data_IF_305227790000
#
_entry.id   IF_305227790000
#
_cell.length_a   1.000
_cell.length_b   1.000
_cell.length_c   1.000
_cell.angle_alpha   90.00
_cell.angle_beta   90.00
_cell.angle_gamma   90.00
#
_symmetry.space_group_name_H-M   'P 1'
#
loop_
_entity.id
_entity.type
_entity.pdbx_description
1 polymer ?
#
# COMPACT_ATOMS: atom_id res chain seq x y z
N UNK A 1 39.40 37.39 103.57
CA UNK A 1 39.91 38.50 102.83
C UNK A 1 39.30 38.02 101.87
N UNK A 2 37.92 38.98 101.03
CA UNK A 2 37.98 39.53 99.60
C UNK A 2 37.97 38.68 98.94
N UNK A 3 37.03 38.76 97.73
CA UNK A 3 35.80 40.03 97.71
C UNK A 3 34.28 39.39 97.25
N UNK A 4 33.29 40.27 97.62
CA UNK A 4 32.08 40.27 96.68
C UNK A 4 32.41 40.80 95.67
N UNK A 5 31.58 39.98 94.16
CA UNK A 5 31.54 40.63 93.25
C UNK A 5 30.25 41.87 93.25
N UNK A 6 30.39 42.94 92.42
CA UNK A 6 29.97 43.84 92.45
C UNK A 6 28.90 43.51 92.07
N UNK A 7 27.74 44.29 91.90
CA UNK A 7 26.35 44.26 91.24
C UNK A 7 26.29 45.59 90.11
N UNK A 8 27.21 45.43 89.06
CA UNK A 8 27.70 46.99 88.72
C UNK A 8 28.32 46.65 87.04
N UNK A 9 28.12 45.62 86.07
CA UNK A 9 28.26 45.22 85.02
C UNK A 9 27.05 45.27 84.06
N UNK A 10 26.44 46.14 83.62
CA UNK A 10 25.65 46.72 82.67
C UNK A 10 26.12 46.69 81.74
N UNK A 11 26.17 45.09 81.58
CA UNK A 11 26.14 44.43 79.63
C UNK A 11 26.59 45.53 78.68
N UNK A 12 27.72 45.99 78.22
CA UNK A 12 28.11 47.00 77.16
C UNK A 12 27.61 45.86 75.65
N UNK A 13 26.37 45.54 75.71
CA UNK A 13 25.79 45.79 74.25
C UNK A 13 26.08 46.55 73.22
N UNK A 14 27.28 46.38 73.32
CA UNK A 14 27.90 46.98 71.76
C UNK A 14 26.34 47.11 70.85
N UNK A 15 25.76 48.50 70.25
CA UNK A 15 25.14 47.96 69.33
C UNK A 15 25.85 47.78 68.12
N UNK A 16 24.92 46.83 67.45
CA UNK A 16 25.60 46.47 66.20
C UNK A 16 25.84 47.59 65.27
N UNK A 17 26.95 47.89 64.47
CA UNK A 17 27.04 49.20 64.04
C UNK A 17 26.07 49.05 62.55
N UNK A 18 26.08 49.94 62.07
CA UNK A 18 24.82 49.89 61.11
C UNK A 18 25.29 49.43 59.76
N UNK A 19 26.67 49.25 59.86
CA UNK A 19 27.16 48.44 58.49
C UNK A 19 27.26 47.03 58.77
N UNK A 20 27.42 46.10 60.18
CA UNK A 20 26.73 45.03 60.52
C UNK A 20 25.51 45.02 60.40
N UNK A 21 24.37 45.50 60.28
CA UNK A 21 23.25 45.20 60.51
C UNK A 21 23.10 45.08 59.06
N UNK A 22 23.74 45.90 57.53
CA UNK A 22 23.66 46.20 56.38
C UNK A 22 24.33 44.68 56.15
N UNK A 23 25.09 44.00 56.56
CA UNK A 23 25.65 43.18 55.93
C UNK A 23 24.70 41.69 56.45
N UNK A 24 23.94 41.51 57.29
CA UNK A 24 23.32 41.02 57.90
C UNK A 24 22.12 40.72 56.78
N UNK A 25 21.62 41.61 56.53
CA UNK A 25 20.30 42.00 55.89
C UNK A 25 20.90 41.53 54.38
N UNK A 26 22.08 41.52 53.58
CA UNK A 26 22.30 41.04 52.82
C UNK A 26 22.66 39.84 52.58
N UNK A 27 23.01 39.33 53.35
CA UNK A 27 22.95 37.54 53.68
C UNK A 27 22.17 36.72 53.76
N UNK A 28 20.99 37.79 54.66
CA UNK A 28 19.16 37.08 54.77
C UNK A 28 18.56 37.36 52.94
N UNK A 29 19.21 38.14 52.50
CA UNK A 29 18.34 38.45 51.41
C UNK A 29 18.97 37.09 50.06
N UNK A 30 20.34 37.17 50.15
CA UNK A 30 21.08 35.98 49.80
C UNK A 30 21.05 34.69 49.75
N UNK A 31 20.81 34.15 51.23
CA UNK A 31 20.09 32.56 51.68
C UNK A 31 18.25 32.69 50.99
N UNK A 32 17.66 33.76 51.21
CA UNK A 32 16.23 33.81 50.71
C UNK A 32 16.23 33.52 49.46
N UNK A 33 17.02 34.29 48.20
CA UNK A 33 17.11 33.88 47.14
C UNK A 33 17.79 32.61 46.78
N UNK A 34 19.00 31.90 46.79
CA UNK A 34 19.27 30.83 47.18
C UNK A 34 18.50 29.75 47.52
N UNK A 35 17.31 29.86 48.88
CA UNK A 35 16.05 29.14 48.86
C UNK A 35 15.47 29.03 47.89
N UNK A 36 14.72 30.43 47.12
CA UNK A 36 14.08 30.12 45.94
C UNK A 36 14.39 29.37 44.99
N UNK A 37 15.80 30.04 44.40
CA UNK A 37 16.26 29.65 43.31
C UNK A 37 16.20 27.94 43.54
N UNK A 38 16.69 27.15 44.80
CA UNK A 38 16.63 26.23 44.90
C UNK A 38 15.15 24.95 44.91
N UNK A 39 13.98 25.41 45.32
CA UNK A 39 12.69 25.41 45.58
C UNK A 39 12.28 25.36 44.22
N UNK A 40 12.80 26.23 43.29
CA UNK A 40 11.98 26.65 41.87
C UNK A 40 12.47 25.52 41.20
N UNK A 41 13.96 24.96 41.31
CA UNK A 41 14.33 23.71 40.89
C UNK A 41 13.88 22.37 41.12
N UNK A 42 13.65 22.18 42.52
CA UNK A 42 13.05 21.23 42.50
C UNK A 42 11.33 20.95 42.11
N UNK A 43 10.95 22.10 42.10
CA UNK A 43 9.45 22.13 41.30
C UNK A 43 9.71 22.02 40.22
N UNK A 44 10.86 22.53 39.56
CA UNK A 44 11.17 22.04 38.04
C UNK A 44 11.32 20.84 37.98
N UNK A 45 12.02 19.95 38.80
CA UNK A 45 12.11 18.46 38.06
C UNK A 45 11.33 17.77 38.75
N UNK A 46 10.77 17.90 39.89
CA UNK A 46 9.08 17.41 39.99
C UNK A 46 8.20 17.05 38.84
N UNK A 47 8.02 18.46 38.50
CA UNK A 47 7.14 18.43 37.12
C UNK A 47 7.73 17.53 35.38
N UNK A 48 9.12 18.23 35.46
CA UNK A 48 9.62 17.30 34.54
C UNK A 48 9.53 15.55 34.88
N UNK A 49 9.58 14.80 35.80
CA UNK A 49 9.47 13.58 36.50
C UNK A 49 8.14 13.00 36.30
N UNK A 50 7.27 13.92 36.54
CA UNK A 50 5.99 13.89 36.36
C UNK A 50 5.07 13.41 34.84
N UNK A 51 5.87 14.37 34.26
CA UNK A 51 5.60 14.33 32.71
C UNK A 51 6.41 13.07 32.15
N UNK A 52 7.56 12.30 32.69
CA UNK A 52 7.69 11.65 32.52
C UNK A 52 7.63 10.54 32.53
N UNK A 53 7.38 10.21 34.38
CA UNK A 53 5.85 8.91 34.17
C UNK A 53 4.75 8.94 33.79
N UNK A 54 4.21 10.26 33.16
CA UNK A 54 2.55 10.15 32.59
C UNK A 54 3.17 9.64 31.10
N UNK A 55 4.10 10.23 30.70
CA UNK A 55 4.88 9.64 29.19
C UNK A 55 4.99 8.06 29.04
N UNK A 56 5.63 7.76 30.18
CA UNK A 56 5.81 6.47 30.07
C UNK A 56 4.55 5.28 30.41
N UNK A 57 3.65 5.67 31.20
CA UNK A 57 2.61 4.68 31.56
C UNK A 57 1.73 5.19 29.71
N UNK A 58 1.86 5.51 29.49
CA UNK A 58 0.95 6.27 27.78
C UNK A 58 1.70 5.14 26.91
N UNK A 59 2.76 4.88 26.88
CA UNK A 59 3.62 3.70 26.60
C UNK A 59 3.35 2.73 26.76
N UNK A 60 3.31 2.49 27.97
CA UNK A 60 3.18 0.88 28.25
C UNK A 60 1.72 0.44 27.90
N UNK A 61 0.78 1.38 28.32
CA UNK A 61 -0.89 1.04 27.75
C UNK A 61 -0.68 1.32 26.24
N UNK A 62 0.13 1.40 25.98
CA UNK A 62 -0.21 1.83 24.34
C UNK A 62 0.19 0.37 23.55
N UNK A 63 1.51 -0.05 24.26
CA UNK A 63 2.25 -1.35 23.83
C UNK A 63 1.29 -2.65 24.11
N UNK A 64 0.79 -2.99 25.64
CA UNK A 64 -0.44 -3.37 25.76
C UNK A 64 -1.31 -3.35 24.95
N UNK A 65 -2.04 -2.82 24.66
CA UNK A 65 -3.13 -3.09 23.70
C UNK A 65 -2.57 -3.09 22.60
N UNK A 66 -1.80 -3.02 22.00
CA UNK A 66 -1.08 -3.37 20.45
C UNK A 66 -0.83 -4.93 20.92
N UNK A 67 -0.49 -5.21 22.06
CA UNK A 67 0.04 -6.59 22.02
C UNK A 67 -1.18 -7.75 22.16
N UNK A 68 -2.38 -6.74 23.36
CA UNK A 68 -3.68 -7.82 23.20
C UNK A 68 -4.37 -7.86 21.73
N UNK A 69 -4.08 -6.79 20.63
CA UNK A 69 -4.61 -6.55 19.46
C UNK A 69 -3.65 -7.81 18.36
N UNK A 70 -2.56 -7.99 18.77
CA UNK A 70 -1.75 -8.91 17.70
C UNK A 70 -2.09 -10.03 18.31
N UNK A 71 -2.09 -10.69 19.91
CA UNK A 71 -2.46 -11.64 20.36
C UNK A 71 -3.80 -12.40 19.74
N UNK A 72 -4.74 -11.70 19.78
CA UNK A 72 -6.28 -11.73 19.16
C UNK A 72 -6.17 -11.99 17.69
N UNK A 73 -5.23 -11.24 17.18
CA UNK A 73 -5.45 -11.73 15.55
C UNK A 73 -4.56 -13.39 15.43
N UNK A 74 -3.76 -13.14 16.11
CA UNK A 74 -3.22 -14.57 16.21
C UNK A 74 -4.10 -15.69 16.89
N UNK A 75 -4.66 -15.93 17.59
CA UNK A 75 -5.40 -16.78 18.32
C UNK A 75 -6.67 -16.85 17.04
N UNK A 76 -7.45 -15.84 16.49
CA UNK A 76 -8.12 -15.95 15.05
C UNK A 76 -7.67 -16.84 14.32
N UNK A 77 -6.35 -16.69 13.96
CA UNK A 77 -5.44 -17.37 12.92
C UNK A 77 -5.32 -18.67 13.47
N UNK A 78 -5.25 -19.15 14.16
CA UNK A 78 -5.14 -20.21 14.60
C UNK A 78 -6.22 -20.94 15.04
N UNK A 79 -7.17 -20.55 15.26
CA UNK A 79 -8.09 -21.38 15.03
C UNK A 79 -9.02 -21.19 13.58
N UNK A 80 -8.99 -20.90 12.53
CA UNK A 80 -9.16 -20.81 11.78
C UNK A 80 -8.19 -21.83 10.48
N UNK A 81 -7.12 -22.24 10.78
CA UNK A 81 -6.28 -22.73 10.24
C UNK A 81 -6.79 -23.94 9.38
N UNK A 82 -7.52 -24.96 10.89
CA UNK A 82 -8.01 -26.50 10.92
C UNK A 82 -9.15 -26.11 9.49
N UNK A 83 -9.78 -24.82 9.17
CA UNK A 83 -11.12 -24.47 8.56
C UNK A 83 -10.47 -24.94 7.19
N UNK A 84 -9.47 -23.59 6.94
CA UNK A 84 -8.83 -23.12 5.55
C UNK A 84 -7.85 -24.76 5.23
N UNK A 85 -7.43 -25.41 5.98
CA UNK A 85 -7.03 -26.76 5.43
C UNK A 85 -8.09 -27.89 4.86
N UNK A 86 -9.27 -27.58 5.73
CA UNK A 86 -10.00 -28.77 5.39
C UNK A 86 -10.41 -28.50 3.70
N UNK A 87 -10.93 -27.33 3.57
CA UNK A 87 -11.24 -26.47 2.47
C UNK A 87 -10.46 -26.69 0.82
N UNK A 88 -8.80 -26.56 1.54
CA UNK A 88 -7.47 -26.76 0.50
C UNK A 88 -7.95 -28.51 0.19
N UNK A 89 -7.80 -29.25 1.57
CA UNK A 89 -7.82 -30.79 1.17
C UNK A 89 -9.14 -31.06 0.10
N UNK A 90 -10.47 -30.98 0.69
CA UNK A 90 -11.28 -31.12 -0.05
C UNK A 90 -11.36 -30.84 -1.44
N UNK A 91 -10.67 -29.42 -2.14
CA UNK A 91 -10.13 -29.09 -3.63
C UNK A 91 -8.83 -29.95 -4.01
N UNK A 92 -8.50 -30.44 -3.30
CA UNK A 92 -6.92 -31.58 -3.74
C UNK A 92 -7.47 -32.60 -4.14
N UNK A 93 -8.87 -33.31 -3.50
CA UNK A 93 -9.82 -34.66 -3.66
C UNK A 93 -10.65 -34.55 -4.61
N UNK A 94 -11.60 -33.19 -4.65
CA UNK A 94 -11.90 -33.00 -6.00
C UNK A 94 -11.10 -32.87 -7.23
N UNK A 95 -10.28 -32.37 -7.29
CA UNK A 95 -8.96 -31.90 -8.24
C UNK A 95 -8.29 -33.67 -8.59
N UNK A 96 -8.22 -34.13 -8.08
CA UNK A 96 -7.72 -35.88 -8.11
C UNK A 96 -8.71 -36.85 -8.80
N UNK A 97 -9.85 -36.63 -8.04
CA UNK A 97 -10.89 -37.21 -8.21
C UNK A 97 -11.66 -37.00 -10.21
N UNK A 98 -11.36 -35.35 -10.68
CA UNK A 98 -11.34 -34.89 -11.98
C UNK A 98 -10.20 -35.02 -13.16
N UNK A 99 -8.79 -35.07 -12.35
CA UNK A 99 -7.94 -35.78 -12.74
C UNK A 99 -7.56 -37.60 -13.29
N UNK A 100 -8.24 -38.26 -12.53
CA UNK A 100 -8.73 -40.32 -12.74
C UNK A 100 -9.98 -39.56 -13.68
N UNK A 101 -10.51 -39.39 -13.66
CA UNK A 101 -11.75 -39.45 -14.72
C UNK A 101 -11.10 -38.73 -16.01
N UNK A 102 -10.86 -37.66 -16.87
CA UNK A 102 -10.19 -37.48 -17.52
C UNK A 102 -9.35 -38.53 -17.91
N UNK A 103 -8.80 -39.25 -16.98
CA UNK A 103 -7.61 -40.62 -17.55
C UNK A 103 -8.20 -42.07 -17.87
N UNK A 104 -9.60 -41.39 -17.76
CA UNK A 104 -10.08 -42.89 -17.37
C UNK A 104 -11.24 -42.91 -18.63
N UNK A 105 -11.26 -41.82 -18.99
CA UNK A 105 -12.91 -41.74 -20.11
C UNK A 105 -11.61 -40.52 -21.01
N UNK A 106 -11.40 -41.19 -22.68
CA UNK A 106 -11.07 -40.19 -23.23
C UNK A 106 -11.71 -39.44 -24.47
N UNK A 107 -12.83 -39.62 -24.19
CA UNK A 107 -13.83 -38.86 -25.29
C UNK A 107 -14.74 -37.84 -24.61
N UNK A 108 -14.20 -37.20 -22.85
CA UNK A 108 -14.69 -36.13 -22.35
C UNK A 108 -14.21 -34.95 -23.19
N UNK A 109 -13.23 -34.68 -24.08
CA UNK A 109 -13.39 -33.51 -24.89
C UNK A 109 -13.91 -33.74 -26.42
N UNK A 110 -15.17 -33.53 -26.14
CA UNK A 110 -16.09 -33.01 -26.89
C UNK A 110 -17.78 -32.90 -26.83
N UNK A 111 -18.36 -31.90 -25.75
CA UNK A 111 -19.52 -31.10 -26.27
C UNK A 111 -19.68 -30.64 -27.78
N UNK A 112 -19.86 -31.14 -28.96
CA UNK A 112 -20.86 -31.27 -29.99
C UNK A 112 -21.78 -29.93 -29.91
N UNK A 113 -21.67 -28.50 -29.15
CA UNK A 113 -22.61 -27.49 -29.08
C UNK A 113 -21.63 -25.79 -29.00
N UNK A 114 -22.38 -25.29 -30.17
CA UNK A 114 -21.83 -23.94 -30.18
C UNK A 114 -21.41 -23.42 -29.35
N UNK A 115 -20.14 -23.66 -28.94
CA UNK A 115 -19.79 -23.05 -27.63
C UNK A 115 -19.40 -21.80 -27.89
N UNK A 116 -20.37 -20.78 -26.30
CA UNK A 116 -20.03 -19.48 -26.80
C UNK A 116 -18.49 -19.37 -26.60
N UNK A 117 -18.01 -18.38 -27.06
CA UNK A 117 -16.54 -17.47 -27.03
C UNK A 117 -15.86 -17.68 -25.53
N UNK A 118 -16.83 -16.89 -24.90
CA UNK A 118 -16.54 -17.21 -23.40
C UNK A 118 -16.34 -18.59 -22.57
N UNK A 119 -17.13 -19.43 -23.10
CA UNK A 119 -16.78 -21.16 -22.31
C UNK A 119 -15.23 -21.62 -22.81
N UNK A 120 -14.98 -21.62 -24.24
CA UNK A 120 -13.91 -21.93 -24.59
C UNK A 120 -12.64 -21.28 -23.87
N UNK A 121 -12.81 -19.97 -23.89
CA UNK A 121 -11.88 -19.27 -23.23
C UNK A 121 -11.55 -19.91 -21.58
N UNK A 122 -12.62 -20.03 -20.98
CA UNK A 122 -12.49 -20.66 -19.60
C UNK A 122 -11.62 -21.81 -19.62
N UNK A 123 -12.21 -22.90 -20.55
CA UNK A 123 -11.65 -23.98 -20.51
C UNK A 123 -10.16 -24.15 -21.00
N UNK A 124 -9.40 -23.55 -21.88
CA UNK A 124 -8.27 -23.38 -21.85
C UNK A 124 -7.95 -22.92 -21.11
N UNK A 125 -7.84 -21.87 -20.31
CA UNK A 125 -7.15 -21.16 -19.03
C UNK A 125 -7.07 -22.14 -18.15
N UNK A 126 -8.57 -22.88 -17.13
CA UNK A 126 -8.09 -23.88 -16.67
C UNK A 126 -6.93 -25.03 -17.20
N UNK A 127 -6.86 -25.50 -18.36
CA UNK A 127 -6.18 -26.30 -18.90
C UNK A 127 -4.17 -25.80 -18.60
N UNK A 128 -4.44 -24.70 -18.84
CA UNK A 128 -3.06 -24.07 -18.70
C UNK A 128 -3.03 -24.05 -17.34
N UNK A 129 -3.33 -23.27 -16.28
CA UNK A 129 -3.57 -23.41 -14.86
C UNK A 129 -3.38 -24.79 -14.09
N UNK A 130 -3.94 -26.02 -14.71
CA UNK A 130 -3.30 -27.27 -14.34
C UNK A 130 -2.69 -27.63 -14.61
N UNK A 131 -1.88 -27.28 -16.08
CA UNK A 131 -0.85 -28.25 -16.36
C UNK A 131 0.37 -27.39 -15.96
N UNK A 132 0.17 -26.09 -14.89
CA UNK A 132 1.10 -25.27 -14.65
C UNK A 132 2.19 -24.61 -15.73
N UNK A 133 1.62 -24.50 -16.82
CA UNK A 133 2.00 -23.90 -18.27
C UNK A 133 2.10 -22.29 -18.29
N UNK A 134 2.80 -21.90 -17.62
CA UNK A 134 2.33 -19.89 -17.20
C UNK A 134 2.63 -19.17 -18.45
N UNK A 135 3.44 -19.59 -19.78
CA UNK A 135 3.70 -18.99 -20.56
C UNK A 135 2.69 -19.12 -21.78
N UNK A 136 2.45 -20.31 -21.87
CA UNK A 136 1.05 -20.83 -22.66
C UNK A 136 -0.07 -19.35 -22.16
N UNK A 137 -0.26 -19.16 -21.30
CA UNK A 137 -1.31 -18.80 -19.83
C UNK A 137 -0.77 -17.08 -20.44
N UNK A 138 0.33 -16.49 -20.56
CA UNK A 138 0.44 -15.55 -20.46
C UNK A 138 0.21 -14.96 -21.82
N UNK A 139 0.76 -15.53 -22.71
CA UNK A 139 0.99 -15.57 -24.37
C UNK A 139 -0.78 -15.86 -24.80
N UNK A 140 -1.58 -16.26 -24.29
CA UNK A 140 -3.39 -16.13 -24.36
C UNK A 140 -3.67 -15.02 -23.80
N UNK A 141 -3.64 -14.67 -22.35
CA UNK A 141 -3.98 -13.28 -22.07
C UNK A 141 -3.50 -12.05 -22.85
N UNK A 142 -2.63 -11.99 -23.05
CA UNK A 142 -1.92 -10.53 -23.83
C UNK A 142 -2.43 -10.76 -25.72
N UNK A 143 -3.31 -11.76 -26.44
CA UNK A 143 -3.93 -11.83 -27.58
C UNK A 143 -5.38 -11.49 -26.80
N UNK A 144 -5.54 -11.39 -26.09
CA UNK A 144 -6.80 -11.27 -26.22
C UNK A 144 -7.75 -10.09 -25.15
N UNK A 145 -6.73 -9.14 -25.55
CA UNK A 145 -7.02 -7.81 -24.96
C UNK A 145 -8.13 -7.18 -25.07
N UNK A 146 -9.25 -7.50 -26.01
CA UNK A 146 -10.62 -6.60 -26.58
C UNK A 146 -11.64 -7.52 -25.62
N UNK A 147 -11.25 -8.86 -24.91
CA UNK A 147 -12.10 -9.57 -23.70
C UNK A 147 -11.61 -9.30 -22.45
N UNK A 148 -11.04 -8.30 -22.35
CA UNK A 148 -10.58 -8.32 -20.63
C UNK A 148 -11.52 -7.97 -19.90
N UNK A 149 -12.67 -7.61 -19.88
CA UNK A 149 -13.77 -8.00 -18.93
C UNK A 149 -13.85 -9.39 -18.77
N UNK A 150 -14.29 -10.37 -19.78
CA UNK A 150 -14.18 -11.65 -19.57
C UNK A 150 -13.05 -12.34 -19.02
N UNK A 151 -11.82 -12.33 -19.38
CA UNK A 151 -10.67 -12.45 -18.88
C UNK A 151 -10.73 -12.32 -17.42
N UNK A 152 -11.09 -10.80 -16.72
CA UNK A 152 -11.45 -10.36 -15.25
C UNK A 152 -12.16 -11.18 -14.41
N UNK A 153 -12.92 -12.20 -14.98
CA UNK A 153 -13.82 -13.03 -14.80
C UNK A 153 -13.31 -14.54 -14.70
N UNK A 154 -12.72 -14.87 -15.63
CA UNK A 154 -12.57 -16.42 -15.73
C UNK A 154 -11.54 -16.48 -15.13
N UNK A 155 -10.00 -15.49 -15.54
CA UNK A 155 -8.96 -16.12 -14.71
C UNK A 155 -8.68 -16.35 -13.05
N UNK A 156 -9.35 -15.32 -12.44
CA UNK A 156 -9.79 -15.93 -10.98
C UNK A 156 -10.32 -17.05 -10.56
N UNK A 157 -11.15 -17.56 -11.82
CA UNK A 157 -11.81 -19.32 -11.94
C UNK A 157 -10.52 -20.25 -12.22
N UNK A 158 -9.81 -19.45 -13.26
CA UNK A 158 -9.04 -20.49 -13.59
C UNK A 158 -7.64 -20.61 -12.58
N UNK A 159 -7.33 -19.71 -11.89
CA UNK A 159 -6.36 -19.67 -11.29
C UNK A 159 -6.55 -20.30 -9.96
N UNK A 160 -7.46 -20.72 -9.44
CA UNK A 160 -7.93 -21.59 -8.66
C UNK A 160 -7.90 -23.20 -8.74
N UNK A 161 -7.72 -23.39 -9.85
CA UNK A 161 -7.24 -24.89 -10.36
C UNK A 161 -5.62 -24.93 -10.10
N UNK A 162 -4.98 -23.79 -10.31
CA UNK A 162 -3.59 -24.34 -10.47
C UNK A 162 -2.97 -24.62 -8.54
N UNK A 163 -1.91 -25.30 -9.21
CA UNK A 163 -1.35 -26.23 -7.93
C UNK A 163 -0.49 -24.80 -6.58
N UNK A 164 0.26 -23.98 -7.65
CA UNK A 164 0.68 -23.01 -6.28
C UNK A 164 0.44 -21.59 -7.16
N UNK A 165 -1.17 -21.10 -6.82
CA UNK A 165 -1.25 -19.59 -7.99
C UNK A 165 -0.69 -18.51 -7.53
N UNK A 166 -0.16 -19.00 -6.42
CA UNK A 166 0.72 -17.37 -6.73
C UNK A 166 2.28 -17.50 -7.17
N UNK A 167 2.89 -18.93 -7.38
CA UNK A 167 4.00 -18.95 -8.04
C UNK A 167 3.91 -18.80 -9.39
N UNK A 168 2.89 -19.25 -9.75
CA UNK A 168 2.63 -19.82 -11.61
C UNK A 168 2.50 -18.03 -11.95
N UNK A 169 1.85 -17.07 -11.07
CA UNK A 169 1.75 -15.58 -11.53
C UNK A 169 2.99 -14.86 -11.64
N UNK A 170 4.15 -14.96 -10.73
CA UNK A 170 5.16 -15.14 -10.32
C UNK A 170 6.02 -15.34 -11.81
N UNK A 171 6.11 -16.48 -12.63
CA UNK A 171 6.90 -16.99 -13.95
C UNK A 171 5.61 -16.68 -14.84
N UNK A 172 4.65 -16.47 -14.72
CA UNK A 172 3.83 -15.50 -16.66
C UNK A 172 4.20 -14.40 -16.58
N UNK A 173 3.83 -13.53 -15.52
CA UNK A 173 4.62 -12.06 -15.47
C UNK A 173 6.37 -12.08 -16.01
N UNK A 174 7.07 -13.17 -15.83
CA UNK A 174 8.66 -12.58 -15.45
C UNK A 174 9.61 -12.28 -16.88
N UNK A 175 8.81 -12.39 -17.72
CA UNK A 175 8.98 -11.43 -19.47
C UNK A 175 8.91 -10.03 -19.36
N UNK A 176 8.01 -9.33 -18.75
CA UNK A 176 7.62 -8.34 -18.75
C UNK A 176 8.03 -7.75 -17.24
N UNK A 177 7.52 -8.20 -16.36
CA UNK A 177 7.98 -7.44 -14.80
C UNK A 177 9.17 -8.20 -14.08
N UNK A 178 10.23 -7.88 -13.05
CA UNK A 178 10.01 -6.43 -13.19
C UNK A 178 10.75 -5.62 -14.11
N UNK A 179 11.46 -6.18 -15.23
CA UNK A 179 12.03 -5.07 -16.31
C UNK A 179 11.82 -6.19 -17.52
N UNK A 180 11.19 -4.89 -18.64
CA UNK A 180 10.81 -6.07 -19.75
C UNK A 180 12.09 -6.45 -20.65
N UNK A 181 11.80 -7.80 -20.63
CA UNK A 181 13.72 -8.79 -21.49
C UNK A 181 12.86 -8.72 -23.16
N UNK A 182 11.67 -7.97 -23.34
CA UNK A 182 11.92 -8.51 -24.60
C UNK A 182 12.05 -7.41 -25.68
N UNK A 183 12.04 -6.26 -24.88
CA UNK A 183 12.70 -5.11 -25.53
C UNK A 183 14.51 -5.01 -26.13
N UNK A 184 15.07 -6.03 -25.60
CA UNK A 184 16.68 -6.61 -25.90
C UNK A 184 16.33 -7.16 -26.83
N UNK A 185 15.88 -8.28 -27.23
CA UNK A 185 15.66 -8.99 -28.57
C UNK A 185 15.36 -8.84 -29.83
N UNK A 186 14.35 -7.36 -29.93
CA UNK A 186 13.66 -7.41 -30.68
C UNK A 186 13.90 -5.62 -31.52
N UNK A 187 14.61 -4.51 -30.83
CA UNK A 187 14.91 -3.38 -31.11
C UNK A 187 13.39 -2.44 -31.37
N UNK A 188 12.29 -3.00 -31.76
CA UNK A 188 10.87 -2.03 -31.78
C UNK A 188 10.28 -2.56 -30.27
N UNK A 189 9.65 -0.61 -30.13
CA UNK A 189 8.98 -0.59 -28.74
C UNK A 189 7.90 -1.96 -28.42
N UNK A 190 8.11 -2.81 -28.35
CA UNK A 190 7.13 -3.93 -27.33
C UNK A 190 5.82 -3.27 -27.39
N UNK A 191 4.31 -3.64 -27.60
CA UNK A 191 3.14 -3.21 -26.87
C UNK A 191 3.56 -3.49 -25.69
N UNK A 192 3.09 -2.53 -24.54
CA UNK A 192 2.86 -2.19 -23.05
C UNK A 192 1.65 -3.05 -22.85
N UNK A 193 2.38 -4.24 -22.42
CA UNK A 193 1.55 -5.36 -21.57
C UNK A 193 1.48 -4.75 -19.71
N UNK A 194 1.87 -3.76 -19.45
CA UNK A 194 1.59 -3.57 -18.07
C UNK A 194 0.23 -4.00 -17.83
N UNK A 195 -0.44 -3.80 -18.52
CA UNK A 195 -2.13 -3.93 -18.71
C UNK A 195 -2.42 -5.45 -17.99
N UNK A 196 -1.80 -6.90 -18.87
CA UNK A 196 -1.55 -7.96 -18.31
C UNK A 196 -1.47 -8.11 -16.93
N UNK A 197 0.22 -7.64 -16.99
CA UNK A 197 0.57 -7.92 -15.48
C UNK A 197 -0.42 -7.83 -14.37
N UNK A 198 -0.92 -6.40 -14.50
CA UNK A 198 -2.23 -5.77 -13.53
C UNK A 198 -3.27 -6.58 -13.32
N UNK A 199 -3.75 -6.99 -14.74
CA UNK A 199 -4.99 -7.82 -14.81
C UNK A 199 -5.01 -9.31 -13.67
N UNK A 200 -3.40 -9.81 -14.11
CA UNK A 200 -3.42 -11.48 -13.47
C UNK A 200 -3.13 -11.13 -12.31
N UNK A 201 -2.40 -9.82 -11.66
CA UNK A 201 -2.72 -9.78 -9.99
C UNK A 201 -3.19 -9.19 -9.57
N UNK A 202 -4.80 -8.47 -10.17
CA UNK A 202 -5.50 -8.04 -9.48
C UNK A 202 -6.30 -9.92 -9.16
N UNK A 203 -6.07 -10.43 -10.39
CA UNK A 203 -6.90 -11.56 -10.25
C UNK A 203 -6.95 -13.07 -9.11
N UNK A 204 -4.96 -12.99 -9.08
CA UNK A 204 -4.57 -13.52 -7.87
C UNK A 204 -5.22 -12.90 -6.40
N UNK A 205 -5.81 -12.16 -6.01
CA UNK A 205 -6.16 -11.73 -4.79
C UNK A 205 -7.29 -12.40 -4.20
N UNK A 206 -8.07 -12.98 -5.16
CA UNK A 206 -9.13 -13.28 -4.34
C UNK A 206 -8.88 -15.19 -4.24
N UNK A 207 -8.31 -15.58 -4.99
CA UNK A 207 -7.58 -16.73 -5.14
C UNK A 207 -6.83 -16.81 -3.75
N UNK A 208 -5.93 -15.92 -3.68
CA UNK A 208 -4.32 -15.92 -2.00
C UNK A 208 -5.36 -15.63 -1.26
N UNK A 209 -6.31 -14.93 -0.92
CA UNK A 209 -7.02 -14.49 0.12
C UNK A 209 -8.10 -15.50 1.08
N UNK A 210 -7.46 -15.99 2.43
CA UNK A 210 -7.74 -16.68 3.17
C UNK A 210 -9.40 -16.73 3.44
N UNK A 211 -9.96 -18.37 2.77
CA UNK A 211 -11.32 -18.08 3.05
C UNK A 211 -12.64 -18.02 3.96
N UNK A 212 -11.28 -17.91 5.48
CA UNK A 212 -12.24 -17.67 6.47
C UNK A 212 -11.65 -16.47 7.17
N UNK A 213 -10.65 -16.32 7.04
CA UNK A 213 -10.10 -14.67 7.83
C UNK A 213 -9.96 -14.05 6.75
N UNK A 214 -10.64 -13.72 5.36
CA UNK A 214 -10.39 -12.88 4.25
C UNK A 214 -8.84 -12.31 4.02
N UNK A 215 -9.00 -10.86 3.50
CA UNK A 215 -7.95 -10.10 3.47
C UNK A 215 -7.10 -10.01 4.25
N UNK A 216 -7.07 -10.07 5.94
CA UNK A 216 -6.31 -10.44 6.85
C UNK A 216 -4.77 -11.46 6.89
N UNK A 217 -5.36 -12.48 5.95
CA UNK A 217 -3.89 -13.63 6.02
C UNK A 217 -4.20 -13.82 4.33
N UNK A 218 -3.05 -13.68 3.57
CA UNK A 218 -3.10 -14.20 2.45
C UNK A 218 -2.06 -15.25 2.56
N UNK A 219 -2.49 -16.94 1.74
CA UNK A 219 -2.34 -17.65 1.28
C UNK A 219 -0.92 -17.83 0.34
N UNK A 220 0.37 -17.15 0.69
CA UNK A 220 1.35 -17.54 0.05
C UNK A 220 2.20 -18.17 0.30
N UNK A 221 3.11 -19.10 -0.18
CA UNK A 221 4.30 -19.27 0.77
C UNK A 221 5.48 -18.27 1.11
N UNK A 222 5.95 -18.68 1.81
CA UNK A 222 7.23 -17.97 2.07
C UNK A 222 8.34 -17.52 1.32
N UNK A 223 8.96 -19.07 0.75
CA UNK A 223 9.55 -19.05 -0.99
C UNK A 223 9.31 -18.12 -1.60
N UNK A 224 7.30 -18.02 -2.19
CA UNK A 224 7.13 -16.86 -3.11
C UNK A 224 7.30 -16.05 -2.80
N UNK A 225 6.93 -15.35 -1.54
CA UNK A 225 6.97 -14.37 -0.67
C UNK A 225 8.65 -13.35 -0.71
N UNK A 226 9.24 -14.38 -0.98
CA UNK A 226 10.94 -14.00 -0.94
C UNK A 226 10.92 -13.50 -2.29
N UNK A 227 10.63 -13.98 -3.29
CA UNK A 227 10.83 -14.17 -4.68
C UNK A 227 10.44 -12.66 -5.13
N UNK A 228 8.44 -12.44 -4.24
CA UNK A 228 8.04 -11.51 -4.44
C UNK A 228 9.03 -10.40 -4.56
N UNK A 229 9.82 -10.33 -3.08
CA UNK A 229 10.44 -9.12 -2.42
C UNK A 229 11.88 -9.05 -2.89
N UNK A 230 12.18 -10.02 -4.10
CA UNK A 230 13.60 -9.73 -4.95
C UNK A 230 13.09 -9.25 -6.21
N UNK A 231 12.03 -9.46 -6.62
CA UNK A 231 11.15 -8.57 -7.88
C UNK A 231 10.97 -7.20 -7.70
N UNK A 232 10.50 -6.86 -6.26
CA UNK A 232 10.29 -5.38 -6.13
C UNK A 232 11.53 -4.90 -5.58
N UNK A 233 12.60 -5.41 -5.29
CA UNK A 233 13.91 -5.21 -5.39
C UNK A 233 14.37 -4.95 -6.58
N UNK A 234 14.43 -5.52 -7.46
CA UNK A 234 14.98 -5.69 -8.73
C UNK A 234 14.54 -4.22 -9.28
N UNK A 235 13.00 -4.14 -9.36
CA UNK A 235 12.21 -3.35 -10.02
C UNK A 235 12.38 -1.89 -9.36
N UNK A 236 12.56 -1.42 -8.18
CA UNK A 236 13.34 -0.10 -7.35
C UNK A 236 14.66 0.03 -8.16
N UNK A 237 15.59 -0.93 -8.17
CA UNK A 237 16.75 -0.66 -8.60
C UNK A 237 16.45 -0.45 -9.98
N UNK A 238 16.28 -0.95 -10.58
CA UNK A 238 16.13 -0.64 -12.17
C UNK A 238 15.18 0.89 -12.26
N UNK A 239 14.34 1.09 -11.61
CA UNK A 239 13.79 2.69 -11.33
C UNK A 239 15.05 3.62 -11.61
N UNK A 240 16.03 3.66 -10.39
CA UNK A 240 16.81 4.35 -10.42
C UNK A 240 17.85 4.59 -11.31
N UNK A 241 18.15 3.19 -11.95
CA UNK A 241 19.28 3.71 -12.93
C UNK A 241 18.01 4.28 -14.40
N UNK A 242 16.92 4.27 -14.44
CA UNK A 242 16.10 4.65 -15.73
C UNK A 242 15.89 6.17 -15.84
N UNK A 243 16.91 7.08 -14.02
CA UNK A 243 16.62 8.43 -14.20
C UNK A 243 15.59 8.62 -12.99
N UNK A 244 15.09 7.72 -12.46
CA UNK A 244 13.69 8.32 -11.35
C UNK A 244 12.49 7.81 -11.92
N UNK A 245 11.53 8.90 -10.87
CA UNK A 245 10.28 8.47 -10.75
C UNK A 245 9.56 9.17 -12.30
N UNK A 246 10.23 10.29 -12.64
CA UNK A 246 9.96 11.38 -13.26
C UNK A 246 9.77 10.64 -14.79
N UNK A 247 10.68 9.57 -15.33
CA UNK A 247 11.21 8.67 -16.39
C UNK A 247 10.09 7.27 -16.28
N UNK A 248 9.46 7.26 -15.43
CA UNK A 248 8.58 5.70 -15.11
C UNK A 248 7.38 5.62 -15.88
N UNK A 249 7.01 4.97 -16.71
CA UNK A 249 5.84 4.63 -17.26
C UNK A 249 4.71 4.01 -16.50
N UNK A 250 3.50 5.23 -15.97
CA UNK A 250 2.16 4.84 -15.38
C UNK A 250 1.92 3.48 -15.10
N UNK A 251 2.11 2.36 -16.64
CA UNK A 251 1.89 1.43 -16.21
C UNK A 251 2.49 0.15 -15.38
N UNK A 252 3.78 0.77 -15.57
CA UNK A 252 5.12 0.02 -14.80
C UNK A 252 4.93 0.09 -13.17
N UNK A 253 4.39 1.37 -12.78
CA UNK A 253 3.76 1.79 -11.70
C UNK A 253 2.84 1.40 -11.06
N UNK A 254 1.92 0.80 -11.78
CA UNK A 254 0.70 -0.03 -11.43
C UNK A 254 0.96 -1.09 -10.98
N UNK A 255 1.78 -1.51 -12.08
CA UNK A 255 2.40 -2.82 -11.99
C UNK A 255 2.79 -3.73 -10.67
N UNK A 256 4.07 -2.52 -10.22
CA UNK A 256 4.40 -2.49 -9.55
C UNK A 256 3.48 -2.45 -8.24
N UNK A 257 2.91 -1.57 -7.87
CA UNK A 257 2.08 -1.42 -6.60
C UNK A 257 1.01 -2.37 -5.96
N UNK A 258 0.93 -2.76 -7.31
CA UNK A 258 -0.21 -4.16 -7.56
C UNK A 258 0.53 -5.03 -7.17
N UNK A 259 1.48 -5.62 -7.51
CA UNK A 259 2.51 -6.60 -7.01
C UNK A 259 2.75 -6.70 -5.67
N UNK A 260 3.40 -5.22 -4.77
CA UNK A 260 2.80 -5.21 -3.45
C UNK A 260 2.05 -5.90 -2.66
N UNK A 261 0.88 -5.12 -3.26
CA UNK A 261 -0.41 -5.56 -2.56
C UNK A 261 -0.89 -6.60 -2.73
N UNK A 262 -0.74 -7.38 -3.48
CA UNK A 262 -1.13 -8.83 -4.28
C UNK A 262 -0.32 -9.84 -3.21
N UNK A 263 1.40 -9.75 -3.06
CA UNK A 263 1.64 -10.59 -2.69
C UNK A 263 1.66 -9.92 -1.22
N UNK A 264 1.48 -8.60 -0.44
CA UNK A 264 1.48 -8.48 1.15
C UNK A 264 2.77 -8.02 1.60
N UNK A 265 3.68 -7.60 0.70
CA UNK A 265 5.22 -7.32 0.82
C UNK A 265 5.64 -5.78 1.27
N UNK A 266 4.75 -4.97 1.57
CA UNK A 266 4.54 -3.40 1.94
C UNK A 266 5.38 -3.35 2.83
N UNK A 267 6.58 -2.50 2.65
CA UNK A 267 7.70 -2.09 3.69
C UNK A 267 7.09 -0.81 4.16
N UNK A 268 7.68 -0.87 5.61
CA UNK A 268 6.66 0.36 5.85
C UNK A 268 8.25 1.89 5.89
N UNK A 269 9.38 1.19 5.54
CA UNK A 269 10.78 2.19 5.45
C UNK A 269 10.58 3.21 4.02
N UNK A 270 9.77 2.23 3.04
CA UNK A 270 9.72 2.39 1.73
C UNK A 270 8.43 3.59 1.36
N UNK A 271 7.68 3.82 2.46
CA UNK A 271 6.34 4.13 2.36
C UNK A 271 6.41 5.81 0.98
N UNK A 272 7.73 6.56 1.86
CA UNK A 272 7.53 8.02 1.11
C UNK A 272 7.52 7.48 -0.69
N UNK A 273 8.60 6.29 -1.13
CA UNK A 273 8.87 6.38 -2.19
C UNK A 273 7.60 5.81 -2.85
N UNK A 274 6.42 5.31 -1.77
CA UNK A 274 5.18 4.40 -2.71
C UNK A 274 4.15 5.80 -2.55
N UNK A 275 4.61 6.85 -1.81
CA UNK A 275 3.83 7.92 -1.56
C UNK A 275 3.96 8.71 -3.54
N UNK A 276 5.21 9.12 -3.30
CA UNK A 276 5.36 9.45 -4.56
C UNK A 276 5.35 8.98 -5.73
N UNK A 277 5.20 7.19 -6.18
CA UNK A 277 4.59 6.69 -7.08
C UNK A 277 3.37 6.97 -7.18
N UNK A 278 2.20 6.91 -6.37
CA UNK A 278 0.98 6.92 -6.47
C UNK A 278 0.81 8.39 -6.85
N UNK A 279 1.36 9.65 -5.93
CA UNK A 279 1.08 11.00 -6.59
C UNK A 279 1.44 11.25 -7.94
N UNK A 280 2.53 10.47 -8.26
CA UNK A 280 3.02 10.57 -9.98
C UNK A 280 1.87 10.20 -11.46
N UNK A 281 1.28 9.20 -10.41
CA UNK A 281 0.30 8.19 -11.15
C UNK A 281 -1.14 8.79 -10.82
N UNK A 282 -1.68 9.87 -10.39
CA UNK A 282 -3.09 9.78 -9.29
C UNK A 282 -3.97 9.63 -10.59
N UNK A 283 -3.77 10.33 -11.57
CA UNK A 283 -5.13 10.14 -12.53
C UNK A 283 -5.50 8.55 -13.12
N UNK A 284 -4.61 8.01 -12.41
CA UNK A 284 -5.45 6.65 -12.77
C UNK A 284 -6.34 6.28 -12.14
N UNK A 285 -7.73 5.51 -12.30
CA UNK A 285 -8.92 5.34 -11.27
C UNK A 285 -8.44 4.29 -10.60
N UNK A 286 -7.80 3.24 -10.42
CA UNK A 286 -7.34 2.75 -9.50
C UNK A 286 -6.15 2.82 -8.41
N UNK A 287 -5.73 4.03 -8.64
CA UNK A 287 -4.62 4.25 -7.80
C UNK A 287 -5.00 4.87 -6.48
N UNK A 288 -6.36 5.44 -6.02
CA UNK A 288 -6.53 5.86 -4.84
C UNK A 288 -7.02 4.28 -4.35
N UNK A 289 -7.50 3.45 -4.43
CA UNK A 289 -7.34 2.11 -3.92
C UNK A 289 -6.06 0.75 -3.81
N UNK A 290 -5.38 1.39 -4.47
CA UNK A 290 -4.10 1.00 -4.30
C UNK A 290 -3.42 1.90 -2.82
N UNK A 291 -3.41 3.18 -3.15
CA UNK A 291 -3.07 3.95 -1.94
C UNK A 291 -3.40 3.39 -0.59
N UNK A 292 -4.53 3.14 -0.16
CA UNK A 292 -5.10 2.40 1.24
C UNK A 292 -4.98 1.38 1.24
N UNK A 293 -4.88 0.66 0.18
CA UNK A 293 -4.25 -0.82 0.33
C UNK A 293 -2.58 -1.11 0.76
N UNK A 294 -1.68 0.11 0.35
CA UNK A 294 -0.22 0.43 0.56
C UNK A 294 -0.21 1.03 2.40
N UNK A 295 -1.10 0.98 2.90
CA UNK A 295 -1.27 1.78 4.20
C UNK A 295 -1.17 3.60 3.81
N UNK A 296 -1.22 3.97 3.35
CA UNK A 296 -0.91 5.37 3.09
C UNK A 296 -2.24 6.40 2.92
N UNK A 297 -3.32 5.94 3.97
CA UNK A 297 -4.59 6.21 4.20
C UNK A 297 -4.61 7.39 5.05
N UNK A 298 -3.77 7.14 6.14
CA UNK A 298 -3.57 8.66 6.92
C UNK A 298 -2.55 9.99 6.54
N UNK A 299 -1.59 9.28 5.77
CA UNK A 299 -0.52 9.85 5.41
C UNK A 299 -0.87 10.81 3.98
N UNK A 300 -2.07 10.86 3.22
CA UNK A 300 -2.52 11.22 2.56
C UNK A 300 -4.15 11.67 2.64
N UNK A 301 -4.67 12.56 3.18
CA UNK A 301 -6.15 12.02 3.90
C UNK A 301 -6.28 13.19 2.90
N UNK A 302 -5.79 14.49 2.53
CA UNK A 302 -6.32 15.55 0.81
C UNK A 302 -6.12 14.60 -0.40
N UNK A 303 -5.25 13.61 -0.40
CA UNK A 303 -5.31 13.22 -1.99
C UNK A 303 -6.75 12.36 -2.34
N UNK A 304 -7.09 11.83 -1.32
CA UNK A 304 -8.71 11.33 -1.66
C UNK A 304 -9.40 11.85 -1.85
N UNK A 305 -10.12 13.45 -1.32
CA UNK A 305 -10.71 14.49 -1.66
C UNK A 305 -10.11 14.95 -3.15
N UNK A 306 -8.63 15.32 -3.53
CA UNK A 306 -7.92 15.83 -4.56
C UNK A 306 -8.36 15.28 -5.91
N UNK A 307 -8.27 13.45 -5.60
CA UNK A 307 -8.48 12.85 -6.95
C UNK A 307 -9.77 12.55 -7.35
N UNK A 308 -10.71 12.79 -5.98
CA UNK A 308 -11.96 13.01 -6.44
C UNK A 308 -12.43 14.02 -7.28
N UNK A 309 -12.13 15.26 -6.85
CA UNK A 309 -12.10 16.25 -7.13
C UNK A 309 -11.50 16.69 -8.62
N UNK A 310 -10.40 16.41 -8.54
CA UNK A 310 -10.00 16.10 -10.41
C UNK A 310 -9.92 15.33 -11.25
N UNK A 311 -10.53 14.12 -10.79
CA UNK A 311 -11.40 13.10 -11.65
C UNK A 311 -12.66 14.15 -12.00
N UNK A 312 -13.19 14.65 -11.42
CA UNK A 312 -14.39 14.91 -11.95
C UNK A 312 -14.22 16.22 -12.82
N UNK A 313 -12.99 17.01 -12.53
CA UNK A 313 -12.72 18.53 -12.96
C UNK A 313 -12.15 17.55 -14.37
N UNK A 314 -11.24 16.54 -14.26
CA UNK A 314 -10.76 15.87 -15.62
C UNK A 314 -11.60 15.21 -16.32
N UNK A 315 -12.65 14.89 -16.12
CA UNK A 315 -13.67 14.28 -16.69
C UNK A 315 -14.92 15.30 -16.91
N UNK A 316 -14.95 16.13 -16.78
CA UNK A 316 -15.47 17.76 -16.95
C UNK A 316 -14.55 18.27 -17.75
N UNK A 317 -13.10 18.58 -17.88
CA UNK A 317 -12.36 19.13 -18.70
C UNK A 317 -11.98 18.05 -20.06
N UNK A 318 -12.08 16.82 -20.44
CA UNK A 318 -12.00 15.77 -21.29
C UNK A 318 -13.41 15.77 -21.88
N UNK A 319 -14.79 15.78 -20.71
CA UNK A 319 -16.19 15.80 -21.82
C UNK A 319 -16.01 17.38 -22.23
N UNK A 320 -15.69 18.04 -22.27
CA UNK A 320 -15.69 19.75 -22.88
C UNK A 320 -14.97 19.79 -23.76
N UNK A 321 -13.64 19.28 -23.40
CA UNK A 321 -12.96 18.91 -25.06
C UNK A 321 -13.53 17.96 -26.48
N UNK A 322 -14.19 17.02 -25.78
CA UNK A 322 -14.66 16.51 -26.50
C UNK A 322 -16.16 17.47 -27.23
N UNK A 323 -17.00 17.69 -26.49
CA UNK A 323 -17.77 18.75 -26.63
C UNK A 323 -17.39 19.93 -27.62
N UNK A 324 -16.00 20.58 -27.22
CA UNK A 324 -15.97 21.35 -27.95
C UNK A 324 -15.32 20.97 -29.39
N UNK A 325 -14.74 19.81 -29.48
CA UNK A 325 -14.15 19.28 -30.97
C UNK A 325 -15.57 18.70 -31.70
N UNK A 326 -16.55 18.69 -31.05
CA UNK A 326 -18.05 18.41 -31.70
C UNK A 326 -18.58 19.68 -31.94
N UNK A 327 -18.80 20.68 -31.56
CA UNK A 327 -18.93 21.92 -31.70
C UNK A 327 -18.48 22.59 -32.78
N UNK A 328 -16.97 22.43 -33.09
CA UNK A 328 -15.93 22.98 -33.90
C UNK A 328 -16.17 22.37 -35.21
N UNK A 329 -16.60 20.66 -35.12
CA UNK A 329 -17.22 20.07 -36.59
C UNK A 329 -18.26 20.71 -36.94
N UNK A 330 -19.58 20.80 -36.24
CA UNK A 330 -20.53 20.85 -36.37
C UNK A 330 -20.78 22.41 -37.02
N UNK A 331 -19.56 23.32 -36.19
CA UNK A 331 -19.58 24.65 -37.27
C UNK A 331 -19.28 24.52 -38.56
N UNK A 332 -17.98 23.87 -38.58
CA UNK A 332 -17.55 23.83 -39.74
C UNK A 332 -18.44 23.03 -40.65
N UNK A 333 -19.05 22.09 -40.40
CA UNK A 333 -20.07 21.55 -41.53
C UNK A 333 -21.40 22.05 -41.69
N UNK A 334 -21.62 22.84 -40.85
CA UNK A 334 -22.81 24.34 -41.03
C UNK A 334 -22.30 25.40 -41.62
N UNK A 335 -20.75 26.29 -41.86
CA UNK A 335 -19.70 26.76 -42.77
C UNK A 335 -19.80 26.07 -44.00
N UNK A 336 -19.51 24.76 -44.24
CA UNK A 336 -19.47 24.72 -45.54
C UNK A 336 -20.89 24.88 -46.22
N UNK A 337 -21.82 24.41 -45.75
CA UNK A 337 -23.07 24.22 -46.22
C UNK A 337 -23.86 25.99 -46.38
N UNK A 338 -23.58 26.94 -45.56
CA UNK A 338 -23.69 28.08 -45.75
C UNK A 338 -22.65 28.48 -47.14
N UNK A 339 -21.80 28.41 -47.56
CA UNK A 339 -20.48 28.50 -48.61
C UNK A 339 -21.27 27.66 -50.04
N UNK A 340 -21.74 26.72 -49.86
CA UNK A 340 -22.39 26.24 -51.43
C UNK A 340 -23.87 26.63 -51.35
N UNK A 341 -24.64 27.43 -50.31
CA UNK A 341 -25.54 27.64 -50.30
C UNK A 341 -25.30 29.76 -51.43
N UNK A 342 -24.24 29.89 -50.46
CA UNK A 342 -24.32 31.51 -51.35
C UNK A 342 -23.15 31.46 -52.60
N UNK A 343 -22.82 30.03 -52.85
CA UNK A 343 -22.39 30.42 -54.81
C UNK A 343 -23.51 29.76 -55.55
N UNK A 344 -24.55 29.61 -55.09
CA UNK A 344 -25.83 29.02 -55.81
C UNK A 344 -26.72 30.56 -56.52
N UNK A 345 -26.48 31.38 -55.67
CA UNK A 345 -27.73 32.86 -56.07
C UNK A 345 -26.70 33.83 -56.30
N UNK A 346 -26.09 33.80 -57.15
CA UNK A 346 -24.94 35.08 -57.91
C UNK A 346 -25.12 34.74 -59.19
#
# INVERSE_FOLDING_TARGET
MGSIPDPGELTELTRPSFDEFQRQTSLMTSCTLLWKELSDHFTSLEKDLQKKSEALKYKIQTLDNQTKASLASLKKREVTIDGSVEIALERVEEHKELALKSLSDPDYENPDGEVDDGDGSLMVLKSLCLTMESRGFWNFVITKKKEIEILRKQIPLSLAECVDPAKFVIEAISEVFPVDKRGERSGEKGNDLGWACVLILESLIPVVVDPVIGKSRLLVTPSVKERAKEIAETWKKSLEERGGIENVKTPDVHTFLQHLVTFGIVKKDDVDLYRKLVVGSAWRKQMPKLALSLGLGDKMPGMFCFIIYFWDLCFEMFSCCFLFFLILHLLVSVGQKKFVFCRQSV
#
